data_IF_777618206139
#
_entry.id   IF_777618206139
#
_cell.length_a   1.000
_cell.length_b   1.000
_cell.length_c   1.000
_cell.angle_alpha   90.00
_cell.angle_beta   90.00
_cell.angle_gamma   90.00
#
_symmetry.space_group_name_H-M   'P 1'
#
loop_
_entity.id
_entity.type
_entity.pdbx_description
1 polymer ?
#
# COMPACT_ATOMS: atom_id res chain seq x y z
N UNK A 1 -15.72 0.73 9.29
CA UNK A 1 -14.71 1.42 8.19
C UNK A 1 -14.01 0.66 7.09
N UNK A 2 -14.12 0.84 5.82
CA UNK A 2 -13.98 -0.37 4.35
C UNK A 2 -13.02 -1.09 4.33
N UNK A 3 -12.05 -1.43 5.73
CA UNK A 3 -10.65 -1.55 5.52
C UNK A 3 -9.60 -0.73 5.12
N UNK A 4 -8.72 -0.88 4.20
CA UNK A 4 -7.57 0.09 3.91
C UNK A 4 -7.87 0.75 2.96
N UNK A 5 -7.36 1.91 3.11
CA UNK A 5 -8.21 3.53 2.06
C UNK A 5 -6.87 3.65 1.62
N UNK A 6 -6.26 3.46 0.09
CA UNK A 6 -5.27 4.10 -0.90
C UNK A 6 -5.76 5.82 -1.11
N UNK A 7 -4.76 6.32 -0.10
CA UNK A 7 -4.60 7.83 -0.44
C UNK A 7 -2.99 7.89 -0.88
N UNK A 8 -3.08 7.94 -2.70
CA UNK A 8 -1.86 8.27 -3.08
C UNK A 8 -1.61 9.66 -3.33
N UNK A 9 -0.92 10.24 -2.61
CA UNK A 9 -0.49 11.56 -2.80
C UNK A 9 0.30 12.20 -3.49
N UNK A 10 1.70 11.25 -3.83
CA UNK A 10 2.91 11.94 -4.83
C UNK A 10 3.19 10.86 -5.27
N UNK A 11 3.93 10.70 -6.29
CA UNK A 11 4.86 10.04 -7.73
C UNK A 11 5.32 10.35 -7.83
N UNK A 12 6.90 9.76 -7.98
CA UNK A 12 8.10 9.80 -9.07
C UNK A 12 8.42 9.04 -10.11
N UNK A 13 9.03 9.37 -11.21
CA UNK A 13 9.00 8.91 -12.53
C UNK A 13 10.24 8.26 -12.34
N UNK A 14 10.11 6.70 -12.16
CA UNK A 14 11.45 6.18 -12.85
C UNK A 14 11.74 6.52 -14.49
N UNK A 15 12.71 6.15 -14.30
CA UNK A 15 13.32 6.26 -15.84
C UNK A 15 14.65 5.18 -15.91
N UNK A 16 14.39 4.28 -16.93
CA UNK A 16 15.61 3.10 -17.37
C UNK A 16 16.65 4.19 -17.59
N UNK A 17 17.93 3.25 -17.10
CA UNK A 17 19.43 4.22 -17.27
C UNK A 17 19.35 4.02 -18.61
N UNK A 18 18.99 3.38 -19.38
CA UNK A 18 19.23 3.61 -21.01
C UNK A 18 18.18 4.15 -21.38
N UNK A 19 17.20 4.45 -21.06
CA UNK A 19 16.43 5.97 -21.60
C UNK A 19 17.24 7.65 -21.16
N UNK A 20 17.96 7.42 -20.27
CA UNK A 20 18.07 8.60 -19.61
C UNK A 20 18.60 9.80 -20.89
N UNK A 21 19.42 9.42 -21.36
CA UNK A 21 20.45 10.17 -22.32
C UNK A 21 19.18 11.07 -23.00
N UNK A 22 18.00 10.48 -23.85
CA UNK A 22 17.30 11.13 -24.68
C UNK A 22 16.84 12.25 -23.61
N UNK A 23 16.43 11.77 -22.62
CA UNK A 23 15.66 12.76 -21.60
C UNK A 23 16.67 14.05 -20.69
N UNK A 24 17.90 13.59 -20.51
CA UNK A 24 19.18 14.37 -20.19
C UNK A 24 19.03 15.67 -21.30
N UNK A 25 19.37 15.62 -22.47
CA UNK A 25 19.28 16.30 -23.45
C UNK A 25 18.51 17.26 -23.53
N UNK A 26 17.27 16.73 -23.47
CA UNK A 26 15.80 18.11 -23.31
C UNK A 26 15.64 18.66 -22.17
N UNK A 27 15.76 17.73 -20.78
CA UNK A 27 15.11 18.23 -19.57
C UNK A 27 16.02 17.81 -18.43
N UNK A 28 17.41 17.96 -18.67
CA UNK A 28 18.44 17.77 -17.60
C UNK A 28 18.05 16.93 -16.59
N UNK A 29 17.24 15.50 -16.96
CA UNK A 29 17.06 14.68 -16.34
C UNK A 29 18.20 13.83 -15.79
N UNK A 30 18.31 13.37 -14.90
CA UNK A 30 19.26 12.28 -13.68
C UNK A 30 19.20 11.06 -13.91
N UNK A 31 20.13 10.02 -13.91
CA UNK A 31 19.49 8.78 -13.59
C UNK A 31 19.42 8.73 -11.86
N UNK A 32 18.15 8.02 -11.65
CA UNK A 32 17.65 7.72 -10.14
C UNK A 32 17.25 6.23 -10.14
N UNK A 33 17.76 5.46 -8.94
CA UNK A 33 17.27 3.68 -8.67
C UNK A 33 15.92 4.13 -7.74
N UNK A 34 14.83 2.89 -8.40
CA UNK A 34 13.64 2.96 -7.71
C UNK A 34 13.88 3.01 -6.36
N UNK A 35 14.72 2.45 -5.43
CA UNK A 35 15.03 2.61 -4.18
C UNK A 35 15.38 4.60 -3.59
N UNK A 36 16.05 4.67 -4.59
CA UNK A 36 16.67 6.58 -4.02
C UNK A 36 15.26 6.89 -4.25
N UNK A 37 14.50 7.23 -5.17
CA UNK A 37 12.92 7.69 -5.35
C UNK A 37 12.34 7.27 -4.23
N UNK A 38 12.08 5.85 -4.09
CA UNK A 38 11.29 5.57 -2.84
C UNK A 38 11.93 6.29 -1.64
N UNK A 39 13.38 6.37 -0.82
CA UNK A 39 13.74 6.83 -0.05
C UNK A 39 13.22 8.19 -0.19
N UNK A 40 13.54 9.40 -1.10
CA UNK A 40 12.64 10.44 -1.71
C UNK A 40 10.91 10.77 -1.43
N UNK A 41 10.32 10.03 -1.66
CA UNK A 41 9.20 9.98 -1.05
C UNK A 41 8.44 9.93 -0.12
N UNK A 42 9.25 8.90 0.60
CA UNK A 42 9.66 8.39 2.23
C UNK A 42 9.89 9.76 2.91
N UNK A 43 11.24 10.58 2.55
CA UNK A 43 11.59 12.00 3.48
C UNK A 43 10.27 12.73 3.12
N UNK A 44 9.96 12.71 2.48
CA UNK A 44 8.91 13.89 2.01
C UNK A 44 7.88 13.56 2.88
N UNK A 45 7.03 12.33 2.56
CA UNK A 45 6.04 11.81 3.46
C UNK A 45 6.34 12.36 5.05
N UNK A 46 7.58 11.20 5.91
CA UNK A 46 7.41 11.45 6.83
C UNK A 46 7.55 13.06 7.35
N UNK A 47 8.60 13.70 7.09
CA UNK A 47 8.77 15.44 6.98
C UNK A 47 7.62 16.25 6.80
N UNK A 48 6.24 15.80 5.67
CA UNK A 48 5.07 16.31 5.64
C UNK A 48 4.27 16.43 6.41
N UNK A 49 3.59 14.76 7.32
CA UNK A 49 3.42 14.59 8.16
C UNK A 49 3.72 15.31 9.70
N UNK A 50 5.26 15.14 9.95
CA UNK A 50 5.51 16.02 11.04
C UNK A 50 5.06 17.16 11.22
N UNK A 51 5.43 17.61 10.17
CA UNK A 51 4.75 19.10 10.25
C UNK A 51 3.34 19.35 11.02
N UNK A 52 2.54 18.70 10.17
CA UNK A 52 1.38 18.76 10.93
C UNK A 52 0.98 18.00 12.00
N UNK A 53 1.98 17.53 12.86
CA UNK A 53 2.13 17.28 14.15
C UNK A 53 1.57 16.04 14.40
N UNK A 54 1.55 15.01 13.47
CA UNK A 54 1.29 13.64 13.45
C UNK A 54 2.53 13.14 14.53
N UNK A 55 2.62 12.42 15.46
CA UNK A 55 3.48 11.76 16.09
C UNK A 55 3.59 10.24 15.74
N UNK A 56 3.15 9.15 15.15
CA UNK A 56 2.62 8.22 15.10
C UNK A 56 3.27 7.83 14.49
N UNK A 57 3.66 5.90 14.59
CA UNK A 57 4.68 5.56 14.38
C UNK A 57 4.69 5.05 12.90
N UNK A 58 5.45 5.20 11.80
CA UNK A 58 4.90 5.14 10.58
C UNK A 58 5.61 3.85 10.29
N UNK A 59 4.74 2.48 9.79
CA UNK A 59 4.87 1.47 9.01
C UNK A 59 4.98 1.56 7.63
N UNK A 60 6.02 0.95 7.13
CA UNK A 60 6.20 0.86 5.45
C UNK A 60 6.21 -1.00 5.23
N UNK A 61 5.29 -1.22 4.35
CA UNK A 61 5.07 -2.47 3.41
C UNK A 61 5.47 -2.57 1.89
N UNK A 62 6.21 -3.00 1.75
CA UNK A 62 7.43 -3.23 -0.07
C UNK A 62 7.40 -5.05 -0.15
N UNK A 63 7.75 -4.89 -1.45
CA UNK A 63 7.79 -6.62 -1.84
C UNK A 63 9.32 -6.30 -1.37
N UNK A 64 9.64 -7.37 -1.46
CA UNK A 64 11.10 -8.38 -1.42
C UNK A 64 12.27 -7.54 -2.57
N UNK A 65 11.60 -6.83 -3.43
CA UNK A 65 12.55 -6.02 -4.10
C UNK A 65 12.83 -5.00 -3.77
N UNK A 66 12.70 -4.58 -2.30
CA UNK A 66 13.23 -3.21 -1.82
C UNK A 66 13.60 -3.50 -0.63
N UNK A 67 13.74 -5.14 -0.07
CA UNK A 67 14.78 -5.65 0.76
C UNK A 67 16.52 -5.59 0.78
N UNK A 68 16.76 -4.46 0.46
CA UNK A 68 18.38 -3.83 0.48
C UNK A 68 18.32 -2.93 1.25
N UNK A 69 19.74 -2.92 1.77
CA UNK A 69 20.56 -2.23 2.42
C UNK A 69 20.56 -0.37 2.17
N UNK A 70 20.92 -0.07 0.61
CA UNK A 70 20.60 0.90 0.35
C UNK A 70 19.34 1.54 0.42
N UNK A 71 18.00 0.84 0.51
CA UNK A 71 16.17 1.23 0.55
C UNK A 71 16.45 1.14 2.70
N UNK A 72 16.85 0.30 2.89
CA UNK A 72 16.49 0.62 4.20
C UNK A 72 17.14 1.16 4.78
N UNK A 73 18.78 1.17 5.39
CA UNK A 73 19.10 2.11 5.67
C UNK A 73 18.50 3.80 6.29
N UNK A 74 18.17 4.05 4.85
CA UNK A 74 17.67 5.27 5.02
C UNK A 74 16.26 5.83 5.44
N UNK A 75 15.65 4.49 5.13
CA UNK A 75 13.90 4.39 5.67
C UNK A 75 14.09 4.18 7.13
N UNK A 76 15.20 3.46 7.55
CA UNK A 76 15.12 3.38 9.20
C UNK A 76 15.53 4.68 10.01
N UNK A 77 16.62 5.37 9.10
CA UNK A 77 16.77 6.62 9.92
C UNK A 77 16.19 7.64 10.14
N UNK A 78 14.57 7.41 8.84
CA UNK A 78 13.77 8.33 9.12
C UNK A 78 12.75 7.94 10.56
N UNK A 79 12.61 6.85 11.25
CA UNK A 79 12.04 6.25 12.30
C UNK A 79 10.82 5.19 11.52
N UNK A 80 10.99 5.17 10.47
CA UNK A 80 10.08 4.07 10.02
C UNK A 80 10.07 2.48 10.55
N UNK A 81 8.91 1.37 10.60
CA UNK A 81 9.11 0.61 10.24
C UNK A 81 8.83 0.00 9.34
N UNK A 82 9.91 -1.08 8.83
CA UNK A 82 9.46 -1.83 7.64
C UNK A 82 9.14 -3.05 7.50
N UNK A 83 7.91 -3.61 6.87
CA UNK A 83 7.67 -5.44 6.75
C UNK A 83 7.88 -5.52 5.46
N UNK A 84 8.66 -6.40 5.08
CA UNK A 84 8.88 -7.22 3.72
C UNK A 84 9.07 -8.49 3.64
N UNK A 85 8.81 -9.60 2.25
CA UNK A 85 8.88 -10.35 2.19
C UNK A 85 10.87 -10.63 2.36
N UNK A 86 11.53 -11.79 2.67
CA UNK A 86 12.66 -11.90 2.56
C UNK A 86 12.79 -12.63 1.37
N UNK A 87 14.01 -13.01 1.21
CA UNK A 87 14.50 -14.12 0.16
C UNK A 87 14.58 -15.15 0.72
N UNK A 88 14.47 -16.68 0.20
CA UNK A 88 14.73 -17.87 0.78
C UNK A 88 15.80 -18.38 1.96
N UNK A 89 17.12 -17.97 0.72
CA UNK A 89 18.53 -17.50 1.54
C UNK A 89 18.86 -16.77 1.99
N UNK A 90 18.04 -15.81 2.83
CA UNK A 90 18.50 -14.42 3.27
C UNK A 90 19.88 -14.51 4.23
N UNK A 91 20.45 -13.81 4.46
CA UNK A 91 21.61 -14.16 5.29
C UNK A 91 21.57 -13.52 6.79
N UNK A 92 21.18 -14.35 7.62
CA UNK A 92 20.36 -14.20 9.12
C UNK A 92 21.13 -14.90 9.62
N UNK A 93 21.61 -14.83 11.27
CA UNK A 93 22.16 -15.39 12.18
C UNK A 93 21.25 -15.13 12.99
N UNK A 94 21.55 -15.89 14.30
CA UNK A 94 21.28 -16.06 15.84
C UNK A 94 21.18 -14.68 16.16
N UNK A 95 20.90 -14.21 17.45
CA UNK A 95 20.69 -13.43 18.38
C UNK A 95 22.40 -13.40 19.23
N UNK A 96 23.14 -12.23 18.94
CA UNK A 96 24.62 -12.42 19.90
C UNK A 96 24.64 -12.85 21.47
N UNK A 97 25.45 -13.26 22.03
CA UNK A 97 25.55 -13.59 23.63
C UNK A 97 25.52 -12.80 24.26
N UNK A 98 24.87 -12.30 25.17
CA UNK A 98 24.80 -11.27 26.00
C UNK A 98 26.31 -11.30 27.12
N UNK A 99 26.87 -10.14 27.01
CA UNK A 99 28.13 -9.71 27.52
C UNK A 99 29.13 -10.34 26.88
N UNK A 100 29.02 -10.69 25.19
CA UNK A 100 30.16 -10.98 24.78
C UNK A 100 31.10 -10.00 24.41
N UNK A 101 32.63 -10.64 24.73
CA UNK A 101 33.24 -9.36 24.09
C UNK A 101 33.49 -8.16 23.04
N UNK A 102 33.57 -7.13 22.93
CA UNK A 102 33.38 -6.64 21.66
C UNK A 102 32.00 -6.42 21.42
N UNK A 103 31.55 -5.34 20.85
CA UNK A 103 29.96 -5.35 20.03
C UNK A 103 29.77 -5.99 19.02
N UNK A 104 29.40 -6.80 19.29
CA UNK A 104 29.18 -7.85 18.25
C UNK A 104 27.61 -8.41 18.10
N UNK A 105 27.39 -7.98 16.36
CA UNK A 105 26.20 -7.23 16.45
C UNK A 105 25.65 -8.88 15.50
N UNK A 106 25.96 -10.15 15.46
CA UNK A 106 25.32 -11.10 15.11
C UNK A 106 25.80 -12.34 15.98
N UNK A 107 25.05 -13.03 15.87
CA UNK A 107 25.00 -14.27 16.89
C UNK A 107 26.08 -15.21 15.83
N UNK A 108 26.42 -16.21 16.63
CA UNK A 108 27.92 -17.20 16.07
C UNK A 108 27.22 -18.18 14.81
N UNK A 109 26.01 -18.70 14.86
CA UNK A 109 24.90 -19.24 13.64
C UNK A 109 24.30 -19.09 12.98
N UNK A 110 24.72 -19.17 11.24
CA UNK A 110 24.11 -19.42 10.70
C UNK A 110 22.36 -19.88 10.60
N UNK A 111 20.80 -19.17 10.17
CA UNK A 111 19.84 -19.53 10.02
C UNK A 111 19.38 -19.68 8.84
N UNK A 112 19.36 -21.20 8.87
CA UNK A 112 18.68 -21.22 7.07
C UNK A 112 16.65 -21.85 7.07
N UNK A 113 16.50 -20.51 6.64
CA UNK A 113 14.93 -20.41 6.63
C UNK A 113 14.42 -21.40 5.93
N UNK A 114 15.13 -22.25 4.96
CA UNK A 114 14.30 -23.51 4.40
C UNK A 114 14.21 -24.67 5.17
N UNK A 115 15.44 -24.48 6.30
CA UNK A 115 15.13 -25.86 7.35
C UNK A 115 14.43 -25.68 8.18
N UNK A 116 14.41 -24.20 8.42
CA UNK A 116 13.25 -23.90 9.71
C UNK A 116 11.79 -24.07 9.76
N UNK A 117 11.65 -24.23 7.75
CA UNK A 117 10.16 -24.44 7.17
C UNK A 117 9.97 -25.84 7.22
N UNK A 118 11.20 -26.32 6.88
CA UNK A 118 10.80 -27.63 6.86
C UNK A 118 10.92 -28.30 7.47
N UNK A 119 11.31 -28.09 9.48
CA UNK A 119 11.09 -28.90 10.39
C UNK A 119 9.87 -28.87 10.77
N UNK A 120 9.40 -29.93 11.73
CA UNK A 120 7.98 -30.01 11.69
C UNK A 120 7.56 -29.56 13.04
N UNK A 121 8.52 -29.40 14.40
CA UNK A 121 7.93 -28.87 15.45
C UNK A 121 8.33 -27.19 15.17
N UNK A 122 7.39 -26.43 16.30
CA UNK A 122 7.39 -25.14 16.40
C UNK A 122 6.41 -24.57 15.54
N UNK A 123 5.69 -25.08 15.18
CA UNK A 123 4.67 -24.43 13.85
C UNK A 123 2.93 -24.23 14.93
N UNK A 124 2.63 -22.80 14.90
CA UNK A 124 1.44 -22.51 15.62
C UNK A 124 0.50 -21.84 14.37
N UNK A 125 -1.12 -21.81 15.11
CA UNK A 125 -1.81 -21.38 14.03
C UNK A 125 -1.92 -20.44 14.23
N UNK A 126 -2.21 -19.12 13.58
CA UNK A 126 -2.87 -17.73 13.49
C UNK A 126 -4.50 -17.61 13.23
N UNK A 127 -5.22 -16.76 13.42
CA UNK A 127 -6.51 -16.15 12.67
C UNK A 127 -6.00 -14.33 12.47
N UNK A 128 -6.07 -14.58 11.18
CA UNK A 128 -5.88 -12.59 11.00
C UNK A 128 -6.64 -12.05 10.17
N UNK A 129 -7.11 -10.89 9.94
CA UNK A 129 -7.89 -10.40 8.86
C UNK A 129 -6.82 -9.97 7.68
N UNK A 130 -7.39 -10.92 6.37
CA UNK A 130 -7.03 -11.13 5.02
C UNK A 130 -7.95 -10.46 4.22
N UNK A 131 -7.69 -9.22 4.02
CA UNK A 131 -8.31 -8.75 2.65
C UNK A 131 -10.40 -8.45 3.13
N UNK A 132 -10.32 -8.11 4.18
CA UNK A 132 -11.67 -8.71 4.53
C UNK A 132 -12.38 -9.67 4.65
N UNK A 133 -11.14 -10.69 4.77
CA UNK A 133 -11.89 -11.85 5.23
C UNK A 133 -10.94 -13.10 6.69
N UNK A 134 -11.29 -13.26 7.33
CA UNK A 134 -10.60 -14.24 8.38
C UNK A 134 -9.92 -15.27 7.57
N UNK A 135 -8.66 -14.93 7.57
CA UNK A 135 -7.56 -16.32 7.08
C UNK A 135 -6.83 -16.77 8.38
N UNK A 136 -6.91 -18.54 8.88
CA UNK A 136 -6.69 -18.95 9.59
C UNK A 136 -5.01 -19.33 9.18
N UNK A 137 -4.03 -19.56 9.07
CA UNK A 137 -2.66 -20.15 9.00
C UNK A 137 -1.83 -20.53 10.11
N UNK A 138 -0.80 -21.23 9.62
CA UNK A 138 0.36 -21.93 9.97
C UNK A 138 1.49 -21.07 10.22
N UNK A 139 2.04 -20.34 11.42
CA UNK A 139 3.29 -19.75 11.28
C UNK A 139 4.76 -20.35 12.25
N UNK A 140 5.93 -19.42 11.79
CA UNK A 140 6.53 -19.46 12.89
C UNK A 140 7.01 -18.12 12.96
N UNK A 141 7.73 -17.88 14.10
CA UNK A 141 8.46 -17.00 14.16
C UNK A 141 9.66 -16.74 15.35
N UNK A 142 10.56 -16.07 15.49
CA UNK A 142 11.61 -15.88 15.75
C UNK A 142 12.29 -14.94 15.49
N UNK A 143 13.39 -14.40 16.91
CA UNK A 143 14.15 -13.02 16.50
C UNK A 143 15.46 -13.61 15.66
N UNK A 144 15.62 -12.39 14.40
CA UNK A 144 17.94 -12.84 13.95
C UNK A 144 18.14 -11.85 13.94
N UNK A 145 19.63 -11.72 13.77
CA UNK A 145 20.09 -10.46 13.15
C UNK A 145 20.67 -10.98 11.75
N UNK A 146 20.26 -9.76 11.24
CA UNK A 146 20.35 -9.58 9.24
C UNK A 146 21.23 -8.87 9.08
N UNK A 147 21.84 -8.97 8.56
CA UNK A 147 22.89 -8.11 7.52
C UNK A 147 22.10 -7.31 6.55
N UNK A 148 20.51 -7.27 6.60
CA UNK A 148 20.31 -6.34 5.54
C UNK A 148 20.52 -5.02 6.55
N UNK A 149 20.07 -4.93 7.84
CA UNK A 149 19.80 -4.24 8.73
C UNK A 149 20.78 -3.98 9.91
N UNK A 150 21.94 -4.49 10.22
CA UNK A 150 22.88 -5.03 10.70
C UNK A 150 22.36 -5.09 11.95
N UNK A 151 21.28 -5.35 12.24
CA UNK A 151 20.15 -5.08 13.72
C UNK A 151 19.52 -6.16 13.46
N UNK A 152 18.72 -6.74 14.97
CA UNK A 152 17.87 -7.67 15.30
C UNK A 152 16.20 -7.33 14.12
N UNK A 153 15.88 -8.38 13.85
CA UNK A 153 14.58 -8.22 12.90
C UNK A 153 13.62 -9.48 13.60
N UNK A 154 12.22 -9.34 13.60
CA UNK A 154 11.37 -10.18 13.60
C UNK A 154 11.18 -11.12 12.75
N UNK A 155 11.36 -12.31 12.24
CA UNK A 155 10.96 -13.00 11.39
C UNK A 155 10.01 -13.56 11.28
N UNK A 156 8.89 -14.21 10.31
CA UNK A 156 7.89 -14.77 10.37
C UNK A 156 7.99 -15.63 8.94
N UNK A 157 7.39 -16.81 9.32
CA UNK A 157 7.51 -17.93 8.03
C UNK A 157 6.42 -18.21 8.10
N UNK A 158 4.91 -18.32 6.88
CA UNK A 158 4.01 -18.46 7.10
C UNK A 158 3.73 -19.29 5.95
N UNK A 159 3.12 -20.64 6.64
CA UNK A 159 2.74 -21.57 5.18
C UNK A 159 1.45 -21.35 4.78
N UNK A 160 1.09 -21.45 3.45
CA UNK A 160 -0.01 -22.00 2.68
C UNK A 160 -0.75 -22.89 2.38
N UNK A 161 -1.96 -23.05 1.72
CA UNK A 161 -2.77 -24.35 1.99
C UNK A 161 -2.52 -25.21 1.07
N UNK A 162 -1.49 -24.46 -0.41
CA UNK A 162 -0.95 -25.46 -0.73
C UNK A 162 0.37 -26.03 -1.06
N UNK A 163 0.72 -26.10 0.66
CA UNK A 163 1.80 -26.91 0.99
C UNK A 163 3.55 -25.68 0.94
N UNK A 164 2.87 -24.52 -0.08
CA UNK A 164 4.03 -23.35 0.01
C UNK A 164 4.32 -22.48 1.40
N UNK A 165 5.54 -22.56 1.44
CA UNK A 165 5.59 -21.09 2.72
C UNK A 165 6.33 -19.87 1.63
N UNK A 166 6.23 -18.71 2.84
CA UNK A 166 6.98 -17.54 2.73
C UNK A 166 7.67 -16.56 4.03
N UNK A 167 9.21 -16.47 4.07
CA UNK A 167 9.22 -16.11 5.11
C UNK A 167 8.81 -14.13 4.95
N UNK A 168 8.56 -13.83 5.86
CA UNK A 168 8.48 -12.19 5.96
C UNK A 168 9.47 -11.31 7.51
N UNK A 169 9.65 -10.63 7.40
CA UNK A 169 9.89 -9.70 7.98
C UNK A 169 9.85 -8.42 8.54
N UNK A 170 9.74 -7.96 9.83
CA UNK A 170 9.55 -6.30 10.50
C UNK A 170 10.93 -5.72 11.20
N UNK A 171 10.94 -4.89 11.06
CA UNK A 171 12.49 -4.49 11.43
C UNK A 171 12.23 -3.88 12.79
N UNK A 172 10.93 -4.08 13.51
CA UNK A 172 10.22 -4.07 14.86
C UNK A 172 10.45 -5.22 15.33
N UNK A 173 11.37 -5.58 16.20
CA UNK A 173 11.72 -6.87 16.48
C UNK A 173 10.07 -7.23 17.99
N UNK A 174 9.60 -6.28 18.20
CA UNK A 174 8.47 -6.31 19.38
C UNK A 174 7.03 -6.59 18.57
N UNK A 175 7.28 -6.33 17.57
CA UNK A 175 5.67 -6.19 16.65
C UNK A 175 5.01 -8.08 16.65
N UNK A 176 3.65 -7.81 16.29
CA UNK A 176 3.19 -8.75 16.83
C UNK A 176 3.15 -9.89 15.33
N UNK A 177 2.99 -11.44 15.85
CA UNK A 177 2.52 -11.93 14.40
C UNK A 177 1.58 -11.44 13.28
N UNK A 178 0.50 -10.82 14.18
CA UNK A 178 -1.06 -10.44 13.79
C UNK A 178 -0.62 -9.17 12.79
N UNK A 179 -0.27 -8.71 13.33
CA UNK A 179 0.54 -6.70 12.62
C UNK A 179 1.27 -7.21 11.50
N UNK A 180 2.11 -7.87 11.92
CA UNK A 180 3.17 -8.31 10.59
C UNK A 180 2.08 -8.56 9.25
N UNK A 181 1.28 -10.16 9.67
CA UNK A 181 0.56 -10.44 8.31
C UNK A 181 -0.56 -9.42 8.10
N UNK A 182 -1.24 -8.68 8.81
CA UNK A 182 -2.26 -7.27 8.25
C UNK A 182 -1.67 -6.61 7.11
N UNK A 183 -0.38 -6.07 7.94
CA UNK A 183 0.30 -5.31 6.92
C UNK A 183 0.94 -5.49 5.67
N UNK A 184 1.40 -7.21 5.73
CA UNK A 184 1.52 -7.45 4.36
C UNK A 184 -0.05 -7.74 3.34
N UNK A 185 -1.34 -8.43 4.36
CA UNK A 185 -2.13 -8.46 3.65
C UNK A 185 -2.30 -6.91 3.05
N UNK A 186 -2.71 -5.79 3.87
CA UNK A 186 -2.57 -4.60 3.32
C UNK A 186 -2.39 -3.98 1.83
N UNK A 187 -1.18 -4.54 1.85
CA UNK A 187 -0.30 -4.09 0.18
C UNK A 187 -0.63 -4.06 -0.29
N UNK A 188 -1.80 -5.07 -0.94
CA UNK A 188 -2.48 -5.32 -1.83
C UNK A 188 -3.71 -3.86 -2.44
N UNK A 189 -3.58 -3.46 -1.27
CA UNK A 189 -4.79 -2.15 -1.55
C UNK A 189 -4.23 -1.08 -2.68
N UNK A 190 -2.43 -1.12 -2.90
CA UNK A 190 -1.58 -0.62 -4.38
C UNK A 190 -1.98 -1.15 -5.43
N UNK A 191 -2.07 -2.45 -5.35
CA UNK A 191 -3.00 -3.36 -6.83
C UNK A 191 -4.14 -2.74 -7.22
N UNK A 192 -5.23 -2.95 -6.58
CA UNK A 192 -6.47 -2.06 -6.16
C UNK A 192 -6.45 -0.76 -6.23
N UNK A 193 -5.69 0.15 -5.90
CA UNK A 193 -4.93 1.76 -6.62
C UNK A 193 -5.07 2.01 -7.43
N UNK A 194 -4.12 0.92 -8.69
CA UNK A 194 -3.50 1.24 -9.70
C UNK A 194 -4.46 0.46 -11.07
N UNK A 195 -5.36 -0.66 -10.39
CA UNK A 195 -6.48 -0.73 -11.34
C UNK A 195 -7.53 0.48 -11.46
N UNK A 196 -7.86 0.72 -10.23
CA UNK A 196 -8.80 1.77 -10.54
C UNK A 196 -8.73 3.37 -11.05
N UNK A 197 -7.26 3.92 -11.03
CA UNK A 197 -6.12 5.21 -10.90
C UNK A 197 -6.43 5.06 -13.13
N UNK A 198 -6.32 3.71 -13.26
CA UNK A 198 -6.65 3.30 -15.02
C UNK A 198 -7.92 3.17 -15.65
N UNK A 199 -8.83 2.78 -14.66
CA UNK A 199 -10.29 2.60 -15.02
C UNK A 199 -11.24 3.19 -14.90
N UNK A 200 -11.03 3.90 -14.09
CA UNK A 200 -11.66 5.63 -13.25
C UNK A 200 -11.65 6.34 -14.08
N UNK A 201 -10.22 7.16 -13.56
CA UNK A 201 -9.43 8.11 -14.17
C UNK A 201 -8.78 8.14 -15.56
N UNK A 202 -8.58 6.61 -16.31
CA UNK A 202 -8.07 6.77 -17.65
C UNK A 202 -6.41 7.35 -17.59
N UNK A 203 -6.03 6.81 -16.75
CA UNK A 203 -4.30 7.28 -16.45
C UNK A 203 -3.46 5.85 -17.43
N UNK A 204 -2.90 6.43 -18.06
CA UNK A 204 -2.06 6.17 -19.22
C UNK A 204 -2.77 6.62 -20.35
N UNK A 205 -3.60 7.26 -21.04
CA UNK A 205 -4.50 7.67 -21.75
C UNK A 205 -4.29 8.59 -22.38
N UNK A 206 -3.90 9.89 -21.70
CA UNK A 206 -3.74 11.13 -21.56
C UNK A 206 -2.82 11.59 -22.80
N UNK A 207 -2.95 11.90 -23.40
CA UNK A 207 -2.55 12.84 -24.89
C UNK A 207 -1.87 14.19 -24.67
N UNK A 208 -0.64 14.33 -23.75
CA UNK A 208 0.26 15.05 -23.52
C UNK A 208 1.44 14.78 -24.15
N UNK A 209 1.91 15.52 -24.66
CA UNK A 209 3.29 15.82 -25.45
C UNK A 209 4.76 16.00 -24.79
N UNK A 210 4.91 16.47 -23.72
CA UNK A 210 5.13 16.81 -22.84
C UNK A 210 5.66 15.79 -20.95
N UNK A 211 6.60 15.83 -20.74
CA UNK A 211 7.07 14.44 -19.72
C UNK A 211 6.81 14.89 -18.15
N UNK A 212 6.44 16.71 -17.94
CA UNK A 212 6.60 17.37 -16.96
C UNK A 212 4.80 17.13 -17.37
N UNK A 213 4.07 17.52 -18.42
CA UNK A 213 2.96 17.29 -18.09
C UNK A 213 2.02 15.80 -17.83
N UNK A 214 3.22 14.81 -18.52
CA UNK A 214 2.50 13.65 -18.09
C UNK A 214 2.84 13.31 -16.80
N UNK A 215 3.64 13.49 -15.99
CA UNK A 215 3.97 13.74 -14.24
C UNK A 215 2.70 14.57 -13.85
N UNK A 216 2.61 15.64 -14.32
CA UNK A 216 1.36 16.49 -13.88
C UNK A 216 -0.14 15.93 -13.48
N UNK A 217 -0.37 15.58 -15.37
CA UNK A 217 -1.60 14.48 -15.56
C UNK A 217 -1.94 12.98 -14.64
N UNK A 218 -0.88 12.36 -14.56
CA UNK A 218 -0.31 11.11 -13.55
C UNK A 218 -0.64 11.58 -12.07
N UNK A 219 -0.55 12.71 -11.52
CA UNK A 219 -0.57 12.99 -10.12
C UNK A 219 -1.90 13.76 -9.79
N UNK A 220 -2.27 14.63 -10.63
CA UNK A 220 -3.51 14.77 -10.80
C UNK A 220 -4.62 13.95 -10.62
N UNK A 221 -4.76 12.94 -11.33
CA UNK A 221 -5.50 11.29 -11.02
C UNK A 221 -5.18 10.64 -10.00
N UNK A 222 -3.71 10.94 -9.33
CA UNK A 222 -3.85 10.43 -7.91
C UNK A 222 -4.59 11.25 -6.51
N UNK A 223 -4.38 12.66 -7.09
CA UNK A 223 -5.18 13.50 -6.30
C UNK A 223 -6.51 13.38 -6.21
N UNK A 224 -6.99 13.37 -7.25
CA UNK A 224 -8.60 13.32 -7.63
C UNK A 224 -8.87 12.01 -6.80
N UNK A 225 -8.45 10.37 -6.92
CA UNK A 225 -8.60 9.78 -6.40
C UNK A 225 -8.74 9.87 -5.07
N UNK A 226 -7.64 10.77 -4.32
CA UNK A 226 -7.58 10.54 -3.12
C UNK A 226 -8.74 11.36 -1.93
N UNK A 227 -8.90 12.54 -3.15
CA UNK A 227 -10.10 13.25 -2.64
C UNK A 227 -11.48 12.61 -2.42
N UNK A 228 -11.72 12.02 -3.96
CA UNK A 228 -13.12 10.81 -3.64
C UNK A 228 -12.96 9.98 -2.56
N UNK A 229 -12.29 9.49 -2.58
CA UNK A 229 -12.09 8.49 -0.95
C UNK A 229 -12.30 8.99 0.58
N UNK A 230 -11.39 10.44 0.38
CA UNK A 230 -11.79 11.49 1.45
C UNK A 230 -13.27 12.08 1.44
N UNK A 231 -14.11 11.93 0.41
CA UNK A 231 -15.07 12.56 0.85
C UNK A 231 -16.28 11.72 0.77
N UNK A 232 -16.09 10.38 0.77
CA UNK A 232 -16.97 9.05 1.12
C UNK A 232 -15.99 8.41 2.40
N UNK A 233 -15.26 9.37 3.00
CA UNK A 233 -14.79 8.01 4.33
C UNK A 233 -15.74 7.68 5.45
N UNK A 234 -16.45 8.70 5.62
CA UNK A 234 -17.49 8.57 6.88
C UNK A 234 -18.85 8.02 6.08
N UNK A 235 -19.21 8.05 4.81
CA UNK A 235 -20.44 7.72 4.00
C UNK A 235 -20.40 6.34 4.25
N UNK A 236 -21.66 5.87 4.91
CA UNK A 236 -22.20 4.08 4.51
C UNK A 236 -22.15 3.99 3.47
N UNK A 237 -21.93 2.79 3.10
CA UNK A 237 -21.96 1.39 1.89
C UNK A 237 -23.66 1.27 1.27
N UNK A 238 -24.43 1.44 1.93
CA UNK A 238 -26.27 1.38 1.51
C UNK A 238 -26.33 2.83 0.49
N UNK A 239 -25.56 4.08 1.02
CA UNK A 239 -25.56 5.18 0.46
C UNK A 239 -24.82 5.61 -0.43
N UNK A 240 -23.33 5.14 -0.73
CA UNK A 240 -22.44 4.71 -1.60
C UNK A 240 -22.46 3.79 -3.11
N UNK A 241 -22.96 2.69 -2.79
CA UNK A 241 -23.69 2.01 -3.52
C UNK A 241 -25.05 1.68 -4.13
N UNK A 242 -25.20 1.72 -5.52
CA UNK A 242 -26.26 0.83 -5.76
C UNK A 242 -26.83 -0.55 -6.63
N UNK A 243 -26.81 -1.30 -6.24
CA UNK A 243 -26.36 -2.53 -6.66
C UNK A 243 -27.65 -3.33 -7.17
N UNK A 244 -28.56 -2.63 -7.87
CA UNK A 244 -30.36 -2.48 -8.35
C UNK A 244 -29.99 -3.61 -9.84
N UNK A 245 -29.00 -2.44 -10.43
CA UNK A 245 -28.67 -3.40 -12.28
C UNK A 245 -27.80 -4.42 -11.73
N UNK A 246 -27.29 -4.69 -10.39
CA UNK A 246 -26.26 -5.85 -10.68
C UNK A 246 -26.60 -7.08 -9.77
N UNK A 247 -27.83 -7.51 -9.62
CA UNK A 247 -28.37 -8.62 -8.51
C UNK A 247 -27.22 -9.69 -8.24
N UNK A 248 -26.60 -9.90 -9.41
CA UNK A 248 -25.21 -11.43 -9.04
C UNK A 248 -24.39 -10.80 -8.17
N UNK A 249 -24.17 -9.14 -8.14
CA UNK A 249 -23.18 -9.14 -7.35
C UNK A 249 -23.25 -8.87 -5.71
N UNK A 250 -22.53 -9.19 -4.80
CA UNK A 250 -22.13 -9.44 -3.51
C UNK A 250 -23.14 -7.98 -3.11
N UNK A 251 -23.96 -8.32 -2.52
CA UNK A 251 -24.70 -7.08 -1.71
C UNK A 251 -23.65 -6.02 -0.55
N UNK A 252 -23.07 -6.90 -0.07
CA UNK A 252 -22.01 -6.78 1.30
C UNK A 252 -20.61 -6.20 0.70
N UNK A 253 -20.43 -6.32 -0.77
CA UNK A 253 -19.28 -6.33 -0.93
C UNK A 253 -18.82 -4.78 -0.51
N UNK A 254 -17.70 -4.10 -0.34
CA UNK A 254 -17.26 -2.82 0.31
C UNK A 254 -17.90 -1.90 -1.73
N UNK A 255 -18.12 -0.70 -0.81
CA UNK A 255 -17.99 0.05 -2.15
C UNK A 255 -16.92 0.15 -3.09
N UNK A 256 -16.80 0.28 -4.86
CA UNK A 256 -16.14 0.66 -4.96
C UNK A 256 -15.67 1.59 -5.26
N UNK A 257 -14.12 2.25 -5.91
CA UNK A 257 -13.80 3.58 -6.43
C UNK A 257 -15.13 4.46 -7.25
N UNK A 258 -15.33 3.58 -8.20
CA UNK A 258 -16.63 4.35 -9.30
C UNK A 258 -17.79 4.31 -8.71
N UNK A 259 -17.77 3.23 -7.40
CA UNK A 259 -19.67 3.78 -7.11
C UNK A 259 -19.22 4.79 -5.95
N UNK A 260 -17.82 5.33 -5.20
CA UNK A 260 -17.59 6.70 -4.66
C UNK A 260 -17.68 7.51 -5.51
N UNK A 261 -17.24 7.67 -6.71
CA UNK A 261 -16.95 8.77 -7.46
C UNK A 261 -18.54 9.50 -8.44
N UNK A 262 -19.44 8.17 -8.49
CA UNK A 262 -20.67 8.32 -8.84
C UNK A 262 -20.97 9.03 -7.77
N UNK A 263 -21.81 8.38 -6.63
CA UNK A 263 -21.87 9.33 -5.87
C UNK A 263 -21.69 10.78 -5.81
N UNK A 264 -20.30 11.08 -5.73
CA UNK A 264 -20.24 12.54 -5.81
C UNK A 264 -20.82 13.43 -6.87
N UNK A 265 -20.47 12.53 -7.72
CA UNK A 265 -21.21 13.08 -8.90
C UNK A 265 -22.42 13.44 -9.39
N UNK A 266 -23.32 12.61 -8.61
CA UNK A 266 -24.70 12.65 -8.55
C UNK A 266 -25.52 13.39 -7.51
N UNK A 267 -24.16 13.94 -6.23
CA UNK A 267 -24.59 14.99 -5.04
C UNK A 267 -24.84 16.23 -6.05
N UNK A 268 -23.36 16.25 -6.99
CA UNK A 268 -22.99 17.43 -7.41
C UNK A 268 -23.80 18.19 -8.13
N UNK A 269 -24.62 16.84 -9.22
CA UNK A 269 -25.64 17.07 -10.69
C UNK A 269 -26.49 17.22 -10.06
N UNK A 270 -27.49 17.19 -8.48
CA UNK A 270 -28.54 16.86 -8.06
C UNK A 270 -28.25 18.61 -7.34
N UNK A 271 -27.28 19.11 -6.59
CA UNK A 271 -27.06 20.33 -6.01
C UNK A 271 -27.08 21.58 -7.01
N UNK A 272 -26.97 21.49 -8.46
CA UNK A 272 -26.83 22.31 -9.88
C UNK A 272 -27.89 22.20 -9.98
N UNK A 273 -28.67 21.14 -10.10
CA UNK A 273 -29.92 20.79 -11.29
C UNK A 273 -31.02 21.72 -10.91
N UNK A 274 -31.39 20.53 -8.86
CA UNK A 274 -32.92 20.23 -8.70
C UNK A 274 -33.07 22.14 -8.06
N UNK A 275 -31.83 23.24 -8.00
CA UNK A 275 -32.17 24.62 -7.23
C UNK A 275 -32.53 25.12 -8.93
N UNK A 276 -31.89 24.75 -10.12
CA UNK A 276 -32.16 25.70 -11.27
C UNK A 276 -33.70 24.76 -12.04
N UNK A 277 -34.28 24.35 -11.25
CA UNK A 277 -35.58 23.84 -11.77
C UNK A 277 -36.61 24.57 -11.48
N UNK A 278 -37.30 25.44 -12.69
CA UNK A 278 -38.55 26.04 -12.07
C UNK A 278 -39.69 25.43 -10.96
N UNK A 279 -40.40 25.63 -10.39
CA UNK A 279 -41.11 25.25 -9.18
C UNK A 279 -42.25 24.45 -9.95
N UNK A 280 -42.87 24.39 -11.11
CA UNK A 280 -43.77 23.85 -12.06
C UNK A 280 -43.17 22.85 -12.72
N UNK A 281 -41.83 22.82 -12.61
CA UNK A 281 -40.96 21.76 -13.42
C UNK A 281 -40.31 20.47 -12.55
N UNK A 282 -40.22 21.07 -10.91
CA UNK A 282 -40.03 20.20 -10.07
C UNK A 282 -40.81 19.02 -9.51
N UNK A 283 -41.88 18.29 -10.54
CA UNK A 283 -42.36 17.10 -10.54
C UNK A 283 -41.72 15.80 -10.09
N UNK A 284 -42.31 15.07 -9.10
CA UNK A 284 -41.92 13.21 -9.03
C UNK A 284 -41.29 12.79 -10.04
N UNK A 285 -41.85 12.90 -11.58
CA UNK A 285 -41.52 12.24 -12.80
C UNK A 285 -39.76 12.76 -13.02
N UNK A 286 -40.03 14.16 -13.46
CA UNK A 286 -38.32 14.94 -13.77
C UNK A 286 -37.30 14.32 -12.78
N UNK A 287 -37.81 14.62 -11.86
CA UNK A 287 -36.55 13.85 -10.42
C UNK A 287 -36.28 12.70 -10.53
N UNK A 288 -37.39 11.91 -11.22
CA UNK A 288 -36.49 10.44 -11.34
C UNK A 288 -35.88 10.17 -12.53
N UNK A 289 -36.30 11.06 -13.45
CA UNK A 289 -35.77 11.19 -15.14
C UNK A 289 -34.74 11.36 -14.68
N UNK A 290 -33.97 12.51 -14.07
CA UNK A 290 -32.80 13.15 -13.60
C UNK A 290 -31.78 12.02 -12.63
N UNK A 291 -32.70 11.62 -11.90
CA UNK A 291 -31.96 10.47 -10.98
C UNK A 291 -31.79 8.87 -11.95
N UNK A 292 -32.21 8.74 -13.04
CA UNK A 292 -32.05 7.76 -13.79
C UNK A 292 -30.75 8.04 -14.68
N UNK A 293 -30.89 9.41 -15.15
CA UNK A 293 -29.42 10.28 -15.97
C UNK A 293 -28.17 9.98 -14.99
N UNK A 294 -28.25 9.98 -13.66
CA UNK A 294 -27.55 10.35 -12.57
C UNK A 294 -26.68 9.02 -12.33
#
# INVERSE_FOLDING_TARGET
>A
MWGVIALPLRSLLYVRKVDIEKLNKKYGWEFQTKHQLGVELLTWFVKTIRLFGVKTKVWLVVDGAYAVRPFLLPVLELGIVVVSRLRKDACLFDLPIAGAHGNRKYGKNKISLAKRAAHNKGWSTITYRCRGVDVTRQYKTFLATSRLISNVIRVVIVRFDDGGWAPYFCTDSSASVSDILEAVAARWAIEEHFHDVKEVWGAGQQQVRNVWSNIGCWNLNGWLYTLVELCCWDVGQTELSDRKNRPWDNAHRRPSHADRRRFISRKMLRNKFLPALPPDLNHRKLRRLLQDLI
#
